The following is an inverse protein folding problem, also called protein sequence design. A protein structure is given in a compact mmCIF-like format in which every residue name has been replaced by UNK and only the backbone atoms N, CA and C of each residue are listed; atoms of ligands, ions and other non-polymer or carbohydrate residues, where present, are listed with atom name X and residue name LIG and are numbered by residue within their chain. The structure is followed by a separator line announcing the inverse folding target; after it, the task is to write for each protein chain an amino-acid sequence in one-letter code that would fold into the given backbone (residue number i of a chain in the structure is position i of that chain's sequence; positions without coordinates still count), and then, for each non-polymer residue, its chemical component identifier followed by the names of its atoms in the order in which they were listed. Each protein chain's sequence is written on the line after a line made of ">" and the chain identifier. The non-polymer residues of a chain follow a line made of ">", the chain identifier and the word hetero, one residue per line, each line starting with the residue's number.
data_IF_025961918531
#
_entry.id   IF_025961918531
#
_cell.length_a   1.000
_cell.length_b   1.000
_cell.length_c   1.000
_cell.angle_alpha   90.00
_cell.angle_beta   90.00
_cell.angle_gamma   90.00
#
_symmetry.space_group_name_H-M   'P 1'
#
loop_
_entity.id
_entity.type
_entity.pdbx_description
1 polymer ?
#
# COMPACT_ATOMS: atom_id res chain seq x y z
N UNK A 1 -6.98 -5.79 -6.98
CA UNK A 1 -7.11 -5.76 -5.37
C UNK A 1 -6.03 -6.24 -5.22
N UNK A 2 -5.16 -5.63 -4.20
CA UNK A 2 -3.68 -6.10 -3.60
C UNK A 2 -4.21 -7.13 -2.75
N UNK A 3 -2.79 -8.32 -2.87
CA UNK A 3 -3.18 -9.24 -2.41
C UNK A 3 -1.86 -9.25 -1.08
N UNK A 4 -2.05 -10.01 -0.29
CA UNK A 4 -1.03 -9.98 0.83
C UNK A 4 -0.27 -11.16 1.11
N UNK A 5 1.01 -11.35 0.46
CA UNK A 5 1.42 -12.86 0.63
C UNK A 5 2.78 -12.41 0.94
N UNK A 6 3.52 -13.95 1.30
CA UNK A 6 4.89 -14.20 2.11
C UNK A 6 5.88 -15.08 0.76
N UNK A 7 6.85 -14.71 0.43
CA UNK A 7 7.52 -15.48 -0.53
C UNK A 7 8.76 -15.96 0.35
N UNK A 8 9.16 -17.21 0.30
CA UNK A 8 10.35 -18.07 1.09
C UNK A 8 11.64 -18.09 0.39
N UNK A 9 12.55 -17.61 0.59
CA UNK A 9 13.73 -17.56 -0.26
C UNK A 9 14.81 -18.03 0.30
N UNK A 10 16.16 -18.71 -0.14
CA UNK A 10 17.35 -18.51 0.40
C UNK A 10 18.43 -18.59 -0.41
N UNK A 11 19.67 -18.60 -0.41
CA UNK A 11 20.84 -18.31 -0.86
C UNK A 11 20.79 -19.70 -1.97
N UNK A 12 21.32 -19.54 -3.19
CA UNK A 12 21.15 -20.44 -4.16
C UNK A 12 23.17 -21.49 -3.55
N UNK A 13 22.36 -22.69 -3.15
CA UNK A 13 23.34 -23.64 -3.60
C UNK A 13 23.71 -23.67 -1.62
N UNK A 14 23.00 -23.32 -1.09
CA UNK A 14 23.22 -23.16 0.76
C UNK A 14 22.12 -24.08 0.69
N UNK A 15 22.57 -24.84 1.97
CA UNK A 15 21.88 -25.77 2.81
C UNK A 15 20.88 -25.05 4.00
N UNK A 16 20.73 -24.07 3.72
CA UNK A 16 20.39 -22.84 4.80
C UNK A 16 19.08 -22.50 4.46
N UNK A 17 18.40 -22.05 6.19
CA UNK A 17 16.89 -22.65 6.35
C UNK A 17 16.04 -21.33 5.50
N UNK A 18 16.81 -20.27 5.08
CA UNK A 18 16.45 -19.79 4.04
C UNK A 18 15.68 -18.58 5.30
N UNK A 19 15.07 -17.29 4.64
CA UNK A 19 14.51 -16.20 5.30
C UNK A 19 12.97 -16.30 4.22
N UNK A 20 11.89 -15.27 5.33
CA UNK A 20 10.43 -15.19 4.11
C UNK A 20 10.80 -13.41 4.50
N UNK A 21 9.66 -13.04 3.40
CA UNK A 21 9.44 -11.55 3.08
C UNK A 21 8.40 -11.47 2.80
N UNK A 22 7.67 -10.27 3.07
CA UNK A 22 6.10 -10.28 3.26
C UNK A 22 5.98 -8.97 2.00
N UNK A 23 4.58 -9.24 1.48
CA UNK A 23 3.99 -8.05 0.11
C UNK A 23 2.48 -8.12 0.03
N UNK A 24 2.26 -6.60 0.13
CA UNK A 24 0.92 -6.46 -0.41
C UNK A 24 1.33 -5.75 -1.38
N UNK A 25 1.03 -6.35 -2.94
CA UNK A 25 0.41 -5.84 -4.10
C UNK A 25 -0.22 -6.37 -4.72
N UNK A 26 -0.65 -5.48 -5.72
CA UNK A 26 -1.84 -5.35 -6.85
C UNK A 26 -1.40 -6.35 -7.95
N UNK A 27 -1.29 -7.62 -7.67
CA UNK A 27 -1.03 -8.66 -9.11
C UNK A 27 -2.09 -9.83 -9.42
N UNK A 28 -1.89 -10.27 -10.13
CA UNK A 28 -3.18 -11.29 -10.77
C UNK A 28 -2.21 -12.67 -10.55
N UNK A 29 -1.28 -12.80 -10.49
CA UNK A 29 -0.30 -13.66 -10.44
C UNK A 29 0.86 -14.04 -9.34
N UNK A 30 0.59 -13.97 -8.01
CA UNK A 30 2.00 -13.65 -6.81
C UNK A 30 2.93 -14.50 -6.95
N UNK A 31 2.87 -16.17 -7.88
CA UNK A 31 3.86 -16.77 -8.12
C UNK A 31 4.71 -16.24 -8.79
N UNK A 32 4.05 -15.81 -10.64
CA UNK A 32 5.02 -15.44 -11.61
C UNK A 32 5.27 -14.25 -10.86
N UNK A 33 4.77 -13.50 -9.98
CA UNK A 33 5.77 -12.17 -9.73
C UNK A 33 6.91 -12.24 -8.85
N UNK A 34 6.73 -13.36 -7.74
CA UNK A 34 7.86 -13.57 -6.92
C UNK A 34 8.85 -14.59 -7.53
N UNK A 35 8.65 -15.58 -8.59
CA UNK A 35 9.79 -15.66 -9.47
C UNK A 35 10.19 -14.60 -10.74
N UNK A 36 9.28 -13.51 -11.29
CA UNK A 36 10.05 -12.36 -11.80
C UNK A 36 11.15 -11.98 -11.18
N UNK A 37 10.46 -11.01 -9.74
CA UNK A 37 11.23 -10.52 -8.57
C UNK A 37 12.60 -10.90 -8.53
N UNK A 38 12.77 -12.54 -8.13
CA UNK A 38 13.79 -13.26 -7.89
C UNK A 38 14.57 -12.84 -9.11
N UNK A 39 14.19 -13.48 -9.97
CA UNK A 39 14.87 -13.06 -10.94
C UNK A 39 15.66 -11.85 -11.86
N UNK A 40 14.74 -11.18 -11.21
CA UNK A 40 15.15 -9.50 -11.65
C UNK A 40 16.20 -9.12 -10.32
N UNK A 41 15.92 -9.79 -9.00
CA UNK A 41 17.36 -9.67 -8.22
C UNK A 41 18.65 -9.98 -8.75
N UNK A 42 18.41 -11.72 -8.68
CA UNK A 42 19.80 -12.44 -9.73
C UNK A 42 20.26 -11.73 -10.39
N UNK A 43 19.45 -11.10 -11.52
CA UNK A 43 20.53 -10.74 -12.68
C UNK A 43 21.05 -9.73 -12.43
N UNK A 44 21.00 -8.83 -11.21
CA UNK A 44 21.33 -7.36 -10.67
C UNK A 44 22.55 -7.70 -9.92
N UNK A 45 22.96 -8.83 -10.02
CA UNK A 45 24.54 -9.00 -9.03
C UNK A 45 25.71 -8.81 -9.36
N UNK A 46 26.64 -8.72 -8.41
CA UNK A 46 27.84 -7.95 -8.57
C UNK A 46 28.47 -9.18 -8.72
N UNK A 47 29.91 -9.54 -9.48
CA UNK A 47 30.51 -10.56 -8.58
C UNK A 47 30.85 -10.67 -6.57
N UNK A 48 30.97 -12.10 -6.67
CA UNK A 48 30.88 -12.67 -4.85
C UNK A 48 29.58 -12.21 -4.23
N UNK A 49 28.53 -11.16 -5.23
CA UNK A 49 26.99 -11.79 -4.45
C UNK A 49 26.19 -13.32 -4.30
N UNK A 50 25.29 -13.63 -3.26
CA UNK A 50 25.07 -15.18 -3.66
C UNK A 50 23.40 -14.98 -3.91
N UNK A 51 23.49 -15.69 -4.99
CA UNK A 51 22.23 -15.77 -6.01
C UNK A 51 21.10 -16.08 -5.03
N UNK A 52 19.54 -15.70 -5.28
CA UNK A 52 18.80 -15.95 -4.48
C UNK A 52 17.50 -17.46 -5.19
N UNK A 53 17.30 -18.54 -4.58
CA UNK A 53 16.32 -19.11 -5.09
C UNK A 53 15.02 -19.07 -4.26
N UNK A 54 13.87 -18.90 -5.24
CA UNK A 54 12.36 -19.04 -4.60
C UNK A 54 11.97 -20.51 -4.32
N UNK A 55 11.98 -20.73 -2.72
CA UNK A 55 11.81 -22.22 -2.18
C UNK A 55 10.19 -22.12 -1.89
N UNK A 56 9.03 -21.21 -1.96
CA UNK A 56 7.64 -21.45 -1.94
C UNK A 56 6.74 -19.91 -1.36
N UNK A 57 5.75 -19.53 -2.42
CA UNK A 57 5.03 -18.31 -2.04
C UNK A 57 3.47 -18.86 -1.29
N UNK A 58 3.64 -18.05 -0.30
CA UNK A 58 2.09 -18.30 0.68
C UNK A 58 1.55 -16.90 0.47
N UNK A 59 0.17 -17.56 -0.21
CA UNK A 59 -0.94 -16.51 0.17
C UNK A 59 -1.39 -16.03 1.75
N UNK A 60 -1.56 -15.06 1.91
CA UNK A 60 -1.57 -14.94 3.59
C UNK A 60 -3.12 -13.97 3.61
N UNK A 61 -3.59 -13.70 2.77
CA UNK A 61 -4.73 -12.74 2.46
C UNK A 61 -5.24 -12.46 0.93
N UNK A 62 -5.76 -13.07 0.37
CA UNK A 62 -6.52 -13.16 -1.15
C UNK A 62 -7.29 -11.21 -1.22
N UNK A 63 -7.37 -10.72 -0.11
CA UNK A 63 -7.85 -9.54 -0.12
C UNK A 63 -7.07 -8.96 0.70
N UNK A 64 -5.93 -8.25 0.60
CA UNK A 64 -5.14 -7.55 1.71
C UNK A 64 -5.85 -6.05 1.57
N UNK A 65 -6.21 -5.28 2.40
CA UNK A 65 -6.42 -3.97 2.40
C UNK A 65 -4.97 -3.25 1.75
N UNK A 66 -5.30 -2.13 1.43
CA UNK A 66 -3.90 -1.66 0.44
C UNK A 66 -3.18 -0.64 1.88
N UNK A 67 -2.03 -0.83 2.22
CA UNK A 67 -1.18 -0.46 3.20
C UNK A 67 -1.51 1.15 3.02
N UNK A 68 -0.81 1.48 1.63
CA UNK A 68 -0.84 3.00 1.15
C UNK A 68 -1.85 3.88 0.45
N UNK A 69 -2.50 4.79 0.91
CA UNK A 69 -2.99 5.53 0.53
C UNK A 69 -2.58 5.77 -1.20
N UNK A 70 -3.93 5.04 -2.15
CA UNK A 70 -4.17 5.20 -4.22
C UNK A 70 -4.47 6.73 -3.88
N UNK A 71 -3.89 8.08 -4.58
CA UNK A 71 -4.33 8.88 -4.32
C UNK A 71 -5.14 9.38 -5.71
N UNK A 72 -5.69 9.93 -6.25
CA UNK A 72 -6.61 10.40 -7.19
C UNK A 72 -6.76 12.37 -7.09
N UNK A 73 -6.06 12.66 -8.37
CA UNK A 73 -6.52 13.97 -8.41
C UNK A 73 -8.18 14.22 -8.95
N UNK A 74 -8.64 15.08 -8.38
CA UNK A 74 -10.46 15.37 -8.48
C UNK A 74 -10.72 16.52 -9.30
N UNK A 75 -9.42 17.45 -9.42
CA UNK A 75 -9.97 18.51 -10.17
C UNK A 75 -9.15 18.85 -11.58
N UNK A 76 -9.44 19.19 -12.60
CA UNK A 76 -9.16 19.58 -13.77
C UNK A 76 -7.68 20.39 -13.74
N UNK A 77 -7.95 21.05 -13.40
CA UNK A 77 -7.19 22.40 -13.55
C UNK A 77 -6.68 22.73 -11.58
N UNK A 78 -5.10 23.13 -11.52
CA UNK A 78 -4.79 23.42 -10.02
C UNK A 78 -5.28 24.44 -9.53
N UNK A 79 -5.54 24.57 -8.28
CA UNK A 79 -6.70 25.42 -7.75
C UNK A 79 -5.09 26.70 -7.47
N UNK A 80 -5.54 27.75 -7.88
CA UNK A 80 -4.87 28.95 -6.82
C UNK A 80 -5.32 28.74 -5.58
N UNK A 81 -5.20 29.30 -4.91
CA UNK A 81 -5.46 29.68 -3.12
C UNK A 81 -4.03 30.42 -2.70
N UNK A 82 -4.61 31.95 -1.98
CA UNK A 82 -3.16 32.45 -1.57
C UNK A 82 -2.02 32.37 -1.74
N UNK A 83 -1.24 32.26 -2.75
CA UNK A 83 -0.37 32.20 -3.67
C UNK A 83 0.29 30.87 -3.12
N UNK A 84 -0.53 29.65 -3.11
CA UNK A 84 0.39 28.41 -2.53
C UNK A 84 -0.39 27.42 -4.26
N UNK A 85 -0.41 27.08 -4.99
CA UNK A 85 -1.27 26.22 -5.91
C UNK A 85 -0.93 25.01 -5.34
N UNK A 86 -2.45 24.33 -5.09
CA UNK A 86 -2.52 22.99 -5.30
C UNK A 86 -3.30 22.31 -5.90
N UNK A 87 -3.64 21.02 -5.69
CA UNK A 87 -4.53 19.82 -6.24
C UNK A 87 -5.13 19.82 -5.47
N UNK A 88 -6.32 19.02 -5.22
CA UNK A 88 -7.47 18.39 -4.50
C UNK A 88 -7.46 17.08 -4.93
N UNK A 89 -6.75 15.93 -3.55
CA UNK A 89 -6.22 14.81 -3.90
C UNK A 89 -7.40 14.07 -2.82
N UNK A 90 -7.80 12.85 -3.84
CA UNK A 90 -9.08 11.64 -2.88
C UNK A 90 -8.10 10.33 -2.66
N UNK A 91 -8.40 9.60 -1.63
CA UNK A 91 -7.66 8.24 -2.17
C UNK A 91 -8.80 7.44 -2.42
N UNK A 92 -8.33 6.86 -3.74
CA UNK A 92 -9.66 5.82 -4.11
C UNK A 92 -9.73 4.69 -3.41
N UNK A 93 -8.91 4.17 -2.12
CA UNK A 93 -9.62 2.86 -1.63
C UNK A 93 -10.29 3.59 -0.49
N UNK A 94 -9.66 4.39 0.55
CA UNK A 94 -10.68 4.96 1.83
C UNK A 94 -11.58 5.89 1.75
N UNK A 95 -11.30 6.53 0.68
CA UNK A 95 -12.10 8.29 0.14
C UNK A 95 -11.43 9.46 1.40
N UNK A 96 -10.78 9.17 1.76
CA UNK A 96 -9.93 10.52 2.39
C UNK A 96 -9.00 11.74 1.69
N UNK A 97 -9.68 12.76 2.27
CA UNK A 97 -8.66 13.89 0.91
C UNK A 97 -7.99 14.48 1.78
N UNK A 98 -7.07 15.13 0.58
CA UNK A 98 -5.73 15.85 0.96
C UNK A 98 -5.73 16.53 -0.11
N UNK A 99 -4.00 17.67 0.09
CA UNK A 99 -3.68 18.37 -1.16
C UNK A 99 -2.24 18.18 -1.43
N UNK A 100 -1.86 18.05 -2.45
CA UNK A 100 -0.36 18.19 -3.19
C UNK A 100 -0.33 19.67 -3.59
N UNK A 101 0.75 20.23 -3.15
CA UNK A 101 1.15 21.55 -3.24
C UNK A 101 2.46 21.35 -4.31
N UNK A 102 2.56 22.06 -5.45
CA UNK A 102 3.55 21.73 -6.15
C UNK A 102 3.57 20.76 -7.20
N UNK A 103 5.02 20.61 -8.15
CA UNK A 103 5.05 19.84 -9.20
C UNK A 103 6.18 18.97 -7.96
N UNK A 104 6.25 17.81 -7.26
CA UNK A 104 6.64 16.78 -7.44
C UNK A 104 7.97 16.22 -5.96
N UNK A 105 7.34 16.98 -5.24
CA UNK A 105 8.81 16.88 -4.04
C UNK A 105 7.94 16.51 -2.51
N UNK A 106 6.93 17.34 -1.84
CA UNK A 106 6.07 17.54 -0.77
C UNK A 106 5.26 16.44 -0.81
N UNK A 107 4.86 15.16 -1.35
CA UNK A 107 3.89 14.36 -0.82
C UNK A 107 2.46 14.65 -1.16
N UNK A 108 1.88 14.27 -0.16
CA UNK A 108 0.17 14.93 0.03
C UNK A 108 0.27 14.77 1.50
N UNK A 109 -0.16 16.18 1.67
CA UNK A 109 -0.62 16.68 2.89
C UNK A 109 -2.50 16.34 2.94
N UNK A 110 -3.11 15.42 4.11
CA UNK A 110 -3.99 15.02 4.39
C UNK A 110 -4.47 16.28 4.99
N UNK A 111 -5.98 16.65 4.36
CA UNK A 111 -7.07 17.24 5.11
C UNK A 111 -7.34 17.26 6.63
N UNK A 112 -7.23 18.49 7.52
CA UNK A 112 -7.63 18.61 8.54
C UNK A 112 -8.23 17.80 9.10
N UNK A 113 -9.34 17.52 8.51
CA UNK A 113 -10.27 16.53 9.33
C UNK A 113 -9.88 14.88 8.86
N UNK A 114 -8.28 14.70 8.43
CA UNK A 114 -7.59 13.25 8.18
C UNK A 114 -6.47 13.66 8.79
N UNK A 115 -6.36 14.33 9.71
CA UNK A 115 -4.73 14.65 10.26
C UNK A 115 -4.47 13.63 11.55
N UNK A 116 -5.37 12.80 11.84
CA UNK A 116 -5.57 11.41 13.05
C UNK A 116 -3.97 10.48 12.62
N UNK A 117 -3.85 9.93 13.42
CA UNK A 117 -2.96 9.12 13.16
C UNK A 117 -3.72 7.65 12.59
N UNK A 118 -5.04 7.24 12.43
CA UNK A 118 -5.82 6.29 12.05
C UNK A 118 -5.76 6.26 10.48
N UNK A 119 -5.52 7.79 10.08
CA UNK A 119 -5.97 7.90 8.69
C UNK A 119 -4.33 8.26 8.02
N UNK A 120 -3.24 7.56 8.92
CA UNK A 120 -2.09 7.72 7.94
C UNK A 120 -1.74 6.58 6.88
N UNK A 121 -2.31 5.53 7.35
CA UNK A 121 -2.43 4.68 5.86
C UNK A 121 -3.83 3.85 5.78
N UNK A 122 -3.79 3.24 4.79
CA UNK A 122 -5.29 2.90 4.08
C UNK A 122 -6.38 2.03 4.62
N UNK A 123 -5.31 1.28 5.07
CA UNK A 123 -6.08 -0.36 5.83
C UNK A 123 -6.47 0.44 7.53
N UNK A 124 -5.78 0.91 8.31
CA UNK A 124 -6.64 1.81 9.37
C UNK A 124 -7.75 2.63 9.55
N UNK A 125 -7.39 3.68 8.34
CA UNK A 125 -8.80 4.16 7.48
C UNK A 125 -10.20 2.97 7.56
N UNK A 126 -9.75 2.59 6.46
CA UNK A 126 -11.06 1.77 6.49
C UNK A 126 -11.56 1.03 7.67
N UNK A 127 -10.41 0.61 8.75
CA UNK A 127 -10.94 -0.19 9.53
C UNK A 127 -11.88 0.52 10.98
N UNK A 128 -11.30 1.90 10.59
CA UNK A 128 -12.06 2.72 11.61
C UNK A 128 -13.13 3.63 11.23
N UNK A 129 -13.23 3.73 9.80
CA UNK A 129 -14.81 4.11 9.11
C UNK A 129 -15.82 2.87 9.18
N UNK A 130 -15.39 1.53 8.78
CA UNK A 130 -16.20 0.04 9.17
C UNK A 130 -16.89 0.12 10.60
N UNK A 131 -15.91 0.29 11.61
CA UNK A 131 -16.30 0.43 13.26
C UNK A 131 -17.39 2.35 13.20
N UNK A 132 -16.90 3.05 12.87
CA UNK A 132 -17.81 4.24 12.79
C UNK A 132 -18.73 3.86 12.31
N UNK A 133 -19.10 2.95 10.83
CA UNK A 133 -20.22 2.83 10.79
C UNK A 133 -21.04 1.88 11.70
N UNK A 134 -20.60 1.23 12.29
CA UNK A 134 -21.11 -0.25 12.91
C UNK A 134 -21.81 0.41 13.95
N UNK A 135 -20.89 1.22 14.71
CA UNK A 135 -21.05 2.10 15.79
C UNK A 135 -22.44 3.27 15.49
N UNK A 136 -22.74 3.76 14.47
CA UNK A 136 -23.96 4.09 14.02
C UNK A 136 -24.91 3.41 13.83
N UNK A 137 -25.07 2.18 12.64
CA UNK A 137 -25.84 1.15 12.82
C UNK A 137 -26.36 0.58 13.96
N UNK A 138 -25.56 0.55 15.17
CA UNK A 138 -25.77 -0.07 16.27
C UNK A 138 -26.34 0.74 17.38
N UNK A 139 -26.54 2.17 17.15
CA UNK A 139 -26.90 3.12 17.75
C UNK A 139 -28.75 3.74 17.44
N UNK A 140 -28.94 2.87 16.93
CA UNK A 140 -30.24 3.72 16.21
C UNK A 140 -31.30 3.33 16.28
N UNK A 141 -31.43 2.54 17.77
CA UNK A 141 -32.48 1.52 18.40
C UNK A 141 -32.18 1.76 20.11
N UNK A 142 -32.78 3.58 20.51
CA UNK A 142 -33.24 3.63 21.87
C UNK A 142 -33.23 5.35 21.52
N UNK A 143 -34.70 5.52 22.17
CA UNK A 143 -35.29 6.89 22.23
C UNK A 143 -35.27 8.35 21.71
#
# INVERSE_FOLDING_TARGET
>A
MSKHFRIHVRHAGTADHGWSEEYTKDVVDHESWARETIRNFNAGLRPGECARELLRVELINSTARPIAHAWSKQNLVTVDHHRLPFDRMQCTQCGITGKRYGLGVGGITRDSAFRAKVYARCDTTQEHVEKRRAKAASGHGEG
#
